data_IF_042110351498
#
_entry.id   IF_042110351498
#
_cell.length_a   1.000
_cell.length_b   1.000
_cell.length_c   1.000
_cell.angle_alpha   90.00
_cell.angle_beta   90.00
_cell.angle_gamma   90.00
#
_symmetry.space_group_name_H-M   'P 1'
#
loop_
_entity.id
_entity.type
_entity.pdbx_description
1 polymer ?
#
# COMPACT_ATOMS: atom_id res chain seq x y z
N UNK A 1 -29.07 63.80 17.97
CA UNK A 1 -28.91 62.84 18.49
C UNK A 1 -29.41 60.96 17.77
N UNK A 2 -28.49 60.20 17.08
CA UNK A 2 -28.66 59.52 15.93
C UNK A 2 -28.66 57.98 16.84
N UNK A 3 -29.63 57.19 16.59
CA UNK A 3 -29.68 55.50 16.73
C UNK A 3 -30.67 55.61 16.25
N UNK A 4 -30.72 54.34 15.35
CA UNK A 4 -30.38 53.50 14.79
C UNK A 4 -31.24 52.30 14.89
N UNK A 5 -31.75 51.75 14.07
CA UNK A 5 -32.07 49.81 13.69
C UNK A 5 -32.78 49.32 14.74
N UNK A 6 -34.25 49.50 13.87
CA UNK A 6 -34.61 48.09 13.82
C UNK A 6 -35.21 47.86 12.12
N UNK A 7 -34.56 47.51 11.71
CA UNK A 7 -34.96 45.92 11.26
C UNK A 7 -34.60 44.94 9.96
N UNK A 8 -34.37 43.83 10.56
CA UNK A 8 -33.81 42.55 9.52
C UNK A 8 -32.72 41.25 10.02
N UNK A 9 -33.98 40.22 9.43
CA UNK A 9 -33.13 38.90 9.42
C UNK A 9 -33.44 38.04 10.65
N UNK A 10 -34.47 37.12 11.06
CA UNK A 10 -34.82 36.04 11.46
C UNK A 10 -34.43 35.04 10.23
N UNK A 11 -33.10 34.98 9.53
CA UNK A 11 -33.29 33.76 8.60
C UNK A 11 -32.50 32.68 9.25
N UNK A 12 -33.69 31.38 9.36
CA UNK A 12 -33.61 30.18 9.57
C UNK A 12 -32.32 29.31 9.80
N UNK A 13 -32.85 29.71 11.07
CA UNK A 13 -31.21 28.58 12.10
C UNK A 13 -31.42 26.70 11.92
N UNK A 14 -32.28 26.35 10.87
CA UNK A 14 -33.05 25.41 10.40
C UNK A 14 -31.71 24.25 9.15
N UNK A 15 -31.33 25.21 8.80
CA UNK A 15 -30.42 24.77 7.28
C UNK A 15 -29.02 24.55 7.43
N UNK A 16 -28.52 25.02 8.79
CA UNK A 16 -26.79 24.49 8.88
C UNK A 16 -26.75 23.47 9.55
N UNK A 17 -27.18 22.24 10.36
CA UNK A 17 -27.33 20.94 10.67
C UNK A 17 -27.56 19.86 9.87
N UNK A 18 -26.76 19.89 8.70
CA UNK A 18 -27.03 18.76 7.58
C UNK A 18 -25.89 18.44 6.72
N UNK A 19 -24.13 18.93 6.90
CA UNK A 19 -22.95 18.83 6.57
C UNK A 19 -21.48 18.48 7.40
N UNK A 20 -21.72 18.35 8.43
CA UNK A 20 -20.49 17.78 9.69
C UNK A 20 -19.84 16.39 9.07
N UNK A 21 -20.74 15.54 8.92
CA UNK A 21 -20.81 14.28 9.43
C UNK A 21 -20.07 13.39 8.15
N UNK A 22 -19.56 14.09 7.29
CA UNK A 22 -18.57 12.83 6.27
C UNK A 22 -17.37 13.25 6.06
N UNK A 23 -16.78 14.93 6.79
CA UNK A 23 -15.58 15.40 6.74
C UNK A 23 -14.92 14.33 8.05
N UNK A 24 -16.26 14.30 9.39
CA UNK A 24 -15.05 13.77 10.65
C UNK A 24 -14.69 11.85 10.60
N UNK A 25 -15.31 11.71 9.69
CA UNK A 25 -15.40 9.85 9.82
C UNK A 25 -14.44 9.39 9.01
N UNK A 26 -14.03 10.20 7.80
CA UNK A 26 -12.75 10.25 7.07
C UNK A 26 -11.54 10.19 7.64
N UNK A 27 -11.28 11.80 8.21
CA UNK A 27 -10.45 12.15 9.38
C UNK A 27 -10.04 11.43 10.45
N UNK A 28 -10.58 10.56 11.08
CA UNK A 28 -11.02 9.49 12.36
C UNK A 28 -10.42 8.60 11.36
N UNK A 29 -10.95 7.97 10.36
CA UNK A 29 -10.31 6.56 9.70
C UNK A 29 -8.75 7.03 9.22
N UNK A 30 -8.13 8.32 8.60
CA UNK A 30 -7.09 8.39 8.36
C UNK A 30 -6.33 8.51 9.78
N UNK A 31 -6.73 9.13 10.66
CA UNK A 31 -5.45 9.31 11.90
C UNK A 31 -5.41 7.66 12.67
N UNK A 32 -6.44 7.02 12.30
CA UNK A 32 -6.22 5.44 13.25
C UNK A 32 -5.22 4.64 12.31
N UNK A 33 -5.28 4.75 10.75
CA UNK A 33 -4.26 4.07 10.06
C UNK A 33 -2.84 4.97 10.52
N UNK A 34 -2.42 6.15 10.82
CA UNK A 34 -1.77 7.11 11.00
C UNK A 34 -0.80 6.61 12.40
N UNK A 35 -1.62 6.44 13.14
CA UNK A 35 -1.42 5.89 14.56
C UNK A 35 -1.25 4.16 14.47
N UNK A 36 -1.85 3.45 13.70
CA UNK A 36 -1.39 2.39 13.63
C UNK A 36 0.12 1.93 13.12
N UNK A 37 0.51 2.88 12.19
CA UNK A 37 1.73 2.96 11.63
C UNK A 37 2.83 3.27 12.21
N UNK A 38 2.69 3.83 13.06
CA UNK A 38 3.41 4.69 13.92
C UNK A 38 3.85 3.52 14.90
N UNK A 39 3.16 2.62 15.24
CA UNK A 39 2.86 1.25 16.09
C UNK A 39 3.69 0.19 14.93
N UNK A 40 4.19 0.34 14.25
CA UNK A 40 4.61 -0.45 13.24
C UNK A 40 3.54 -1.64 12.63
N UNK A 41 2.04 -1.47 13.08
CA UNK A 41 0.91 -2.67 12.46
C UNK A 41 0.35 -2.00 11.20
N UNK A 42 0.24 -3.19 10.52
CA UNK A 42 -0.08 -2.88 9.27
C UNK A 42 -1.84 -2.53 9.19
N UNK A 43 -1.98 -1.17 9.32
CA UNK A 43 -3.44 -0.97 8.87
C UNK A 43 -3.89 -0.75 7.72
N UNK A 44 -3.26 -0.97 6.63
CA UNK A 44 -3.21 -0.04 5.21
C UNK A 44 -3.84 -1.72 4.36
N UNK A 45 -5.51 -1.41 4.22
CA UNK A 45 -6.08 -2.18 3.20
C UNK A 45 -5.76 -3.72 3.43
N UNK A 46 -6.03 -4.70 2.22
CA UNK A 46 -5.90 -6.03 2.07
C UNK A 46 -4.51 -6.74 2.18
N UNK A 47 -4.25 -7.31 3.01
CA UNK A 47 -2.77 -8.35 3.36
C UNK A 47 -2.39 -8.08 1.74
N UNK A 48 -0.57 -8.02 1.80
CA UNK A 48 0.22 -8.05 0.53
C UNK A 48 0.03 -9.48 0.44
N UNK A 49 0.09 -9.54 -1.21
CA UNK A 49 0.46 -11.25 -1.48
C UNK A 49 1.56 -12.13 -1.50
N UNK A 50 1.39 -13.10 -0.50
CA UNK A 50 2.57 -13.62 0.55
C UNK A 50 2.74 -13.42 1.91
N UNK A 51 1.15 -12.68 2.28
CA UNK A 51 0.55 -12.35 3.47
C UNK A 51 -0.64 -12.95 4.11
N UNK A 52 -1.29 -13.20 4.93
CA UNK A 52 -2.60 -13.07 5.75
C UNK A 52 -2.46 -11.91 6.49
N UNK A 53 -3.88 -11.72 7.04
CA UNK A 53 -4.30 -11.02 7.68
C UNK A 53 -4.50 -11.55 9.08
N UNK A 54 -3.75 -11.27 10.11
CA UNK A 54 -3.87 -11.82 11.39
C UNK A 54 -4.76 -11.38 12.29
N UNK A 55 -5.50 -11.61 13.57
CA UNK A 55 -6.20 -10.63 14.53
C UNK A 55 -5.60 -10.37 15.67
N UNK A 56 -4.25 -10.96 15.57
CA UNK A 56 -2.90 -10.52 16.46
C UNK A 56 -2.38 -9.08 16.18
N UNK A 57 -2.81 -7.84 17.15
CA UNK A 57 -2.44 -6.50 16.78
C UNK A 57 -0.61 -6.48 17.03
N UNK A 58 -0.32 -7.55 17.43
CA UNK A 58 1.31 -7.49 17.72
C UNK A 58 2.18 -8.37 16.41
N UNK A 59 0.99 -9.27 15.72
CA UNK A 59 1.75 -9.95 14.50
C UNK A 59 0.43 -9.90 13.38
N UNK A 60 0.41 -8.55 13.12
CA UNK A 60 -0.96 -8.33 12.05
C UNK A 60 -0.91 -8.98 10.99
N UNK A 61 0.29 -9.05 10.90
CA UNK A 61 0.64 -10.31 9.28
C UNK A 61 1.23 -11.49 8.91
N UNK A 62 0.64 -12.85 9.00
CA UNK A 62 1.69 -13.87 8.77
C UNK A 62 2.02 -14.01 7.26
N UNK A 63 3.22 -14.78 7.53
CA UNK A 63 3.82 -15.17 6.00
C UNK A 63 2.84 -15.87 5.34
N UNK A 64 2.62 -16.33 4.16
CA UNK A 64 1.83 -17.60 3.65
C UNK A 64 2.95 -17.67 2.99
N UNK A 65 4.12 -19.03 3.25
CA UNK A 65 5.04 -19.83 2.90
C UNK A 65 4.93 -20.15 1.15
N UNK A 66 3.88 -20.70 0.52
CA UNK A 66 3.61 -20.67 -0.21
C UNK A 66 3.35 -19.68 -1.58
N UNK A 67 2.83 -18.76 -1.07
CA UNK A 67 2.67 -17.30 -2.28
C UNK A 67 3.75 -16.35 -1.54
N UNK A 68 4.78 -16.83 -0.52
CA UNK A 68 5.84 -15.80 -0.38
C UNK A 68 6.86 -16.57 -0.92
N UNK A 69 7.31 -17.59 -1.34
CA UNK A 69 8.09 -18.15 -2.24
C UNK A 69 7.83 -17.81 -3.54
N UNK A 70 6.59 -17.79 -4.13
CA UNK A 70 6.12 -16.91 -5.28
C UNK A 70 6.58 -15.44 -5.51
N UNK A 71 6.36 -14.54 -4.16
CA UNK A 71 7.12 -13.23 -3.95
C UNK A 71 8.79 -13.02 -4.03
N UNK A 72 9.83 -14.23 -3.68
CA UNK A 72 11.00 -14.03 -3.73
C UNK A 72 11.02 -14.73 -4.83
N UNK A 73 10.64 -15.49 -5.39
CA UNK A 73 10.72 -15.43 -7.42
C UNK A 73 10.77 -14.67 -7.67
N UNK A 74 9.47 -13.64 -8.12
CA UNK A 74 9.32 -12.65 -8.33
C UNK A 74 10.42 -11.03 -8.24
N UNK A 75 11.40 -11.14 -7.03
CA UNK A 75 12.10 -10.30 -7.07
C UNK A 75 13.34 -10.43 -7.37
N UNK A 76 14.00 -11.96 -7.26
CA UNK A 76 14.68 -12.79 -8.04
C UNK A 76 15.06 -12.58 -9.44
N UNK A 77 13.85 -12.87 -10.61
CA UNK A 77 13.32 -13.04 -11.74
C UNK A 77 13.39 -11.57 -11.93
N UNK A 78 13.11 -10.94 -11.61
CA UNK A 78 13.33 -9.07 -11.52
C UNK A 78 14.44 -8.65 -11.73
N UNK A 79 15.74 -9.15 -10.81
CA UNK A 79 16.91 -8.59 -10.53
C UNK A 79 17.67 -9.10 -12.03
N UNK A 80 17.39 -10.35 -12.32
CA UNK A 80 18.21 -11.45 -13.31
C UNK A 80 17.58 -10.93 -14.39
N UNK A 81 15.98 -10.10 -14.87
CA UNK A 81 15.68 -9.72 -16.13
C UNK A 81 15.61 -8.25 -16.93
N UNK A 82 15.35 -7.52 -15.67
CA UNK A 82 15.35 -6.01 -15.44
C UNK A 82 13.96 -5.81 -16.19
N UNK A 83 13.07 -6.64 -16.00
CA UNK A 83 11.53 -6.31 -17.09
C UNK A 83 10.40 -7.28 -16.45
N UNK A 84 9.56 -6.27 -16.12
CA UNK A 84 8.40 -6.66 -15.31
C UNK A 84 7.19 -7.73 -16.40
N UNK A 85 7.95 -7.55 -17.35
CA UNK A 85 7.46 -8.19 -18.56
C UNK A 85 8.09 -9.76 -18.78
N UNK A 86 9.20 -9.73 -18.53
CA UNK A 86 9.87 -11.32 -18.52
C UNK A 86 9.43 -11.89 -17.01
N UNK A 87 9.44 -11.29 -16.49
CA UNK A 87 8.58 -12.08 -14.56
C UNK A 87 7.23 -12.62 -15.01
N UNK A 88 6.28 -11.61 -15.44
CA UNK A 88 5.46 -12.16 -16.04
C UNK A 88 5.25 -13.26 -16.49
N UNK A 89 6.20 -13.74 -17.48
CA UNK A 89 6.24 -14.85 -18.97
C UNK A 89 6.71 -15.87 -18.10
N UNK A 90 7.68 -15.48 -17.54
CA UNK A 90 7.97 -17.12 -15.99
C UNK A 90 7.02 -16.91 -15.01
N UNK A 91 6.09 -16.60 -14.70
CA UNK A 91 5.48 -16.85 -13.91
C UNK A 91 4.30 -17.97 -14.78
N UNK A 92 3.90 -17.20 -15.69
CA UNK A 92 2.90 -17.55 -16.32
C UNK A 92 3.45 -19.13 -17.54
N UNK A 93 4.90 -19.29 -17.64
CA UNK A 93 5.50 -20.58 -17.94
C UNK A 93 5.63 -21.85 -16.77
N UNK A 94 5.66 -21.15 -15.85
CA UNK A 94 5.63 -22.11 -14.22
C UNK A 94 4.36 -22.10 -14.09
N UNK A 95 3.09 -21.76 -14.51
CA UNK A 95 1.74 -22.34 -14.72
C UNK A 95 1.49 -21.17 -13.21
N UNK A 96 1.81 -20.43 -12.61
CA UNK A 96 1.92 -19.69 -11.30
C UNK A 96 0.64 -18.43 -11.32
N UNK A 97 -0.28 -18.71 -10.65
CA UNK A 97 -1.43 -17.59 -10.69
C UNK A 97 -1.55 -16.42 -9.55
N UNK A 98 -2.24 -15.37 -9.00
CA UNK A 98 -2.66 -14.89 -8.43
C UNK A 98 -3.48 -15.33 -7.19
N UNK A 99 -3.52 -15.34 -6.02
CA UNK A 99 -4.46 -15.81 -4.81
C UNK A 99 -6.01 -16.36 -5.41
N UNK A 100 -6.65 -15.60 -6.54
CA UNK A 100 -7.70 -15.39 -6.57
C UNK A 100 -7.52 -16.53 -8.27
N UNK A 101 -6.55 -17.03 -8.73
CA UNK A 101 -6.72 -17.69 -9.74
C UNK A 101 -6.23 -17.17 -11.04
N UNK A 102 -6.07 -16.00 -10.77
CA UNK A 102 -5.76 -14.72 -12.12
C UNK A 102 -4.20 -14.99 -12.48
N UNK A 103 -4.09 -14.35 -14.14
CA UNK A 103 -2.87 -14.29 -14.73
C UNK A 103 -2.35 -12.83 -13.92
N UNK A 104 -0.73 -13.05 -13.82
CA UNK A 104 -0.12 -11.78 -13.47
C UNK A 104 0.14 -10.71 -15.03
N UNK A 105 -0.29 -9.49 -13.93
CA UNK A 105 0.27 -8.67 -14.70
C UNK A 105 1.15 -7.42 -14.46
N UNK A 106 1.70 -6.66 -15.51
CA UNK A 106 3.11 -6.13 -15.53
C UNK A 106 2.94 -5.11 -13.98
N UNK A 107 1.63 -4.36 -14.08
CA UNK A 107 1.17 -3.85 -12.88
C UNK A 107 1.24 -4.28 -12.03
N UNK A 108 0.69 -5.46 -11.38
CA UNK A 108 0.53 -6.30 -10.10
C UNK A 108 2.38 -6.74 -10.11
N UNK A 109 3.08 -6.95 -10.82
CA UNK A 109 4.66 -7.34 -10.19
C UNK A 109 4.99 -5.56 -9.86
N UNK A 110 4.82 -4.78 -10.67
CA UNK A 110 5.39 -3.72 -10.28
C UNK A 110 5.44 -3.38 -8.83
N UNK A 111 3.53 -3.37 -8.36
CA UNK A 111 3.35 -3.16 -6.78
C UNK A 111 4.00 -3.75 -6.03
N UNK A 112 4.19 -5.05 -6.15
CA UNK A 112 5.00 -6.06 -5.43
C UNK A 112 6.38 -5.64 -5.32
N UNK A 113 7.23 -5.27 -6.20
CA UNK A 113 8.89 -4.77 -6.18
C UNK A 113 8.52 -3.59 -5.96
N UNK A 114 7.86 -2.73 -5.56
CA UNK A 114 7.82 -1.11 -4.55
C UNK A 114 7.21 -1.21 -3.25
N UNK A 115 6.91 -2.60 -2.72
CA UNK A 115 5.79 -2.66 -1.69
C UNK A 115 6.71 -2.86 -0.77
N UNK A 116 7.15 -1.64 0.26
CA UNK A 116 8.23 -1.49 1.82
C UNK A 116 7.56 -2.94 2.41
N UNK A 117 6.12 -3.40 2.19
CA UNK A 117 5.94 -4.55 3.42
C UNK A 117 6.97 -5.61 3.40
N UNK A 118 7.38 -6.30 1.95
CA UNK A 118 7.98 -7.12 1.77
C UNK A 118 9.43 -7.14 2.43
N UNK A 119 10.20 -6.08 3.03
CA UNK A 119 11.59 -5.89 3.52
C UNK A 119 11.28 -5.32 5.19
N UNK A 120 9.83 -5.93 5.70
CA UNK A 120 9.43 -5.48 7.31
C UNK A 120 9.26 -3.85 7.52
N UNK A 121 8.99 -3.24 6.26
CA UNK A 121 8.27 -1.40 6.53
C UNK A 121 6.60 -1.72 6.33
N UNK A 122 6.18 -0.55 7.15
CA UNK A 122 4.78 -0.41 6.81
C UNK A 122 5.00 1.14 7.08
N UNK A 123 3.64 1.93 5.82
CA UNK A 123 3.86 3.04 5.08
C UNK A 123 2.19 3.20 5.03
N UNK A 124 1.92 4.96 5.31
CA UNK A 124 0.67 5.85 5.42
C UNK A 124 0.92 6.94 5.25
N UNK A 125 0.58 7.18 4.15
CA UNK A 125 1.12 8.95 3.51
C UNK A 125 2.48 8.90 3.33
N UNK A 126 3.34 9.86 4.11
CA UNK A 126 4.76 9.88 3.90
C UNK A 126 5.48 9.21 5.33
N UNK A 127 5.12 9.03 5.93
CA UNK A 127 5.31 7.95 7.49
C UNK A 127 5.56 6.57 6.69
N UNK A 128 7.04 6.15 7.48
CA UNK A 128 7.45 5.00 7.44
C UNK A 128 8.17 4.67 9.08
N UNK A 129 7.23 3.30 9.10
CA UNK A 129 7.78 2.78 10.25
C UNK A 129 8.49 1.10 10.44
N UNK A 130 8.65 0.55 11.04
CA UNK A 130 9.64 -0.71 11.57
C UNK A 130 8.15 -1.52 11.58
N UNK A 131 8.07 -2.84 10.52
CA UNK A 131 6.65 -3.21 10.62
C UNK A 131 6.50 -4.38 11.53
N UNK A 132 5.49 -4.33 12.08
CA UNK A 132 5.48 -5.85 13.31
C UNK A 132 5.74 -7.29 12.97
N UNK A 133 5.81 -7.45 11.46
CA UNK A 133 5.72 -8.64 10.28
C UNK A 133 7.04 -9.24 10.12
N UNK A 134 6.98 -10.45 9.80
CA UNK A 134 8.38 -11.05 9.23
C UNK A 134 8.33 -10.42 7.46
N UNK A 135 9.87 -10.20 7.35
CA UNK A 135 10.07 -9.82 6.60
C UNK A 135 10.18 -11.38 5.24
N UNK A 136 9.77 -11.22 3.88
CA UNK A 136 9.61 -12.03 2.84
C UNK A 136 11.15 -12.04 1.95
N UNK A 137 11.33 -10.32 2.15
CA UNK A 137 12.43 -10.00 1.21
C UNK A 137 13.49 -9.38 1.96
N UNK A 138 14.91 -10.10 2.03
CA UNK A 138 16.17 -9.31 2.22
C UNK A 138 16.44 -8.05 1.88
N UNK A 139 16.71 -6.61 2.85
CA UNK A 139 16.99 -5.62 2.25
C UNK A 139 17.51 -5.62 1.07
N UNK A 140 18.85 -6.20 1.02
CA UNK A 140 19.73 -6.58 0.04
C UNK A 140 19.28 -6.34 -1.67
N UNK A 141 18.61 -7.33 -1.34
CA UNK A 141 17.45 -7.98 -2.89
C UNK A 141 16.78 -6.80 -2.90
N UNK A 142 15.75 -6.12 -2.23
CA UNK A 142 14.88 -5.16 -2.28
C UNK A 142 15.64 -3.51 -2.71
N UNK A 143 16.61 -3.67 -2.21
CA UNK A 143 16.95 -1.87 -2.33
C UNK A 143 17.62 -2.72 -4.05
N UNK A 144 18.23 -3.39 -4.56
CA UNK A 144 18.85 -3.88 -5.85
C UNK A 144 17.87 -3.78 -6.55
N UNK A 145 16.78 -3.90 -6.66
CA UNK A 145 15.00 -4.42 -7.64
C UNK A 145 15.01 -2.72 -7.75
N UNK A 146 15.08 -2.00 -6.39
CA UNK A 146 14.39 -0.60 -6.76
C UNK A 146 15.24 0.54 -7.58
N UNK A 147 16.34 -0.18 -7.17
CA UNK A 147 17.87 0.50 -7.87
C UNK A 147 17.65 0.43 -9.39
N UNK A 148 17.54 -1.04 -9.52
CA UNK A 148 16.77 -1.37 -11.47
C UNK A 148 15.76 -0.71 -11.50
N UNK A 149 14.82 -0.34 -10.80
CA UNK A 149 13.74 0.38 -11.51
C UNK A 149 13.44 1.41 -11.28
N UNK A 150 14.46 2.64 -10.49
CA UNK A 150 14.66 3.86 -11.06
C UNK A 150 15.28 3.90 -11.80
N UNK A 151 16.80 3.22 -12.11
CA UNK A 151 17.18 3.18 -13.85
C UNK A 151 16.35 3.06 -14.88
N UNK A 152 15.36 2.05 -15.10
CA UNK A 152 14.54 1.66 -15.92
C UNK A 152 13.58 2.94 -16.18
N UNK A 153 13.14 4.19 -15.45
CA UNK A 153 12.38 4.81 -14.76
C UNK A 153 12.91 5.88 -15.81
N UNK A 154 14.25 6.44 -15.55
CA UNK A 154 14.87 7.32 -16.12
C UNK A 154 15.38 6.75 -17.49
N UNK A 155 15.20 5.51 -18.21
CA UNK A 155 15.41 5.42 -19.85
C UNK A 155 14.57 6.00 -20.61
N UNK A 156 14.51 6.53 -21.66
CA UNK A 156 13.12 7.06 -22.46
C UNK A 156 12.62 5.54 -23.03
N UNK A 157 11.37 6.00 -23.28
CA UNK A 157 10.66 4.44 -23.71
C UNK A 157 11.40 4.73 -25.37
N UNK A 158 11.99 3.83 -26.11
CA UNK A 158 12.03 3.85 -27.55
C UNK A 158 11.04 3.39 -27.88
N UNK A 159 10.57 4.31 -28.66
CA UNK A 159 9.32 4.58 -29.32
C UNK A 159 9.42 3.77 -30.26
#
# INVERSE_FOLDING_TARGET
MGNRAEDNKTVDSKALRRNSSRSAHGYKVKRGQLTAVQQGRYGTGPAPYGYRRNNDENKPLLVDDREAEVVRMIFREYVRTESTGKVVDFLHSKKIFTRKGNKWSRQAIAIILSNRTYRGRVTYGDIETEGLHEPIIEPALFYRASAIREENSRRPRKK
#
